data_IF_514701105390
#
_entry.id   IF_514701105390
#
_cell.length_a   1.000
_cell.length_b   1.000
_cell.length_c   1.000
_cell.angle_alpha   90.00
_cell.angle_beta   90.00
_cell.angle_gamma   90.00
#
_symmetry.space_group_name_H-M   'P 1'
#
loop_
_entity.id
_entity.type
_entity.pdbx_description
1 polymer ?
#
# COMPACT_ATOMS: atom_id res chain seq x y z
N UNK A 1 5.19 -12.84 29.04
CA UNK A 1 3.96 -12.00 28.78
C UNK A 1 2.68 -12.66 27.69
N UNK A 2 1.48 -13.39 28.07
CA UNK A 2 1.02 -14.19 27.13
C UNK A 2 -0.47 -13.61 26.20
N UNK A 3 -0.30 -13.72 24.94
CA UNK A 3 -2.06 -13.23 24.07
C UNK A 3 -2.76 -14.17 25.24
N UNK A 4 -3.90 -13.50 25.51
CA UNK A 4 -4.81 -13.73 26.48
C UNK A 4 -6.62 -13.55 25.41
N UNK A 5 -6.22 -12.47 24.43
CA UNK A 5 -7.33 -12.59 23.31
C UNK A 5 -7.27 -11.95 22.41
N UNK A 6 -7.90 -12.08 21.02
CA UNK A 6 -7.82 -11.73 20.43
C UNK A 6 -9.22 -11.10 19.37
N UNK A 7 -9.26 -9.40 19.62
CA UNK A 7 -10.58 -9.36 19.22
C UNK A 7 -10.50 -8.62 17.90
N UNK A 8 -11.54 -8.24 17.11
CA UNK A 8 -11.69 -6.96 15.96
C UNK A 8 -13.31 -6.95 15.89
N UNK A 9 -12.42 -5.54 15.74
CA UNK A 9 -14.09 -4.82 15.19
C UNK A 9 -14.01 -3.94 13.84
N UNK A 10 -15.25 -3.88 13.05
CA UNK A 10 -14.62 -2.85 12.05
C UNK A 10 -15.60 -1.55 12.63
N UNK A 11 -14.52 -0.26 12.66
CA UNK A 11 -14.59 0.79 12.83
C UNK A 11 -14.75 2.17 11.67
N UNK A 12 -15.84 2.34 11.28
CA UNK A 12 -16.35 3.16 9.90
C UNK A 12 -16.05 1.81 9.06
N UNK A 13 -14.90 2.15 8.15
CA UNK A 13 -14.63 1.43 6.56
C UNK A 13 -13.35 0.39 6.90
N UNK A 14 -13.22 -0.01 8.31
CA UNK A 14 -11.51 -0.96 8.05
C UNK A 14 -11.72 -1.81 9.61
N UNK A 15 -11.72 -2.94 9.12
CA UNK A 15 -11.44 -4.02 10.17
C UNK A 15 -10.46 -3.38 11.29
N UNK A 16 -10.32 -3.57 12.43
CA UNK A 16 -9.37 -3.17 13.44
C UNK A 16 -9.32 -4.46 14.10
N UNK A 17 -8.06 -4.94 14.55
CA UNK A 17 -7.72 -5.94 15.59
C UNK A 17 -6.76 -5.58 16.92
N UNK A 18 -7.29 -6.25 17.93
CA UNK A 18 -7.06 -5.82 19.23
C UNK A 18 -6.47 -7.15 19.42
N UNK A 19 -5.13 -7.18 19.75
CA UNK A 19 -4.44 -8.19 20.39
C UNK A 19 -4.23 -8.46 21.86
N UNK A 20 -5.00 -8.87 23.01
CA UNK A 20 -4.59 -8.44 24.51
C UNK A 20 -3.84 -9.73 24.92
N UNK A 21 -3.17 -9.20 25.87
CA UNK A 21 -2.35 -9.46 26.99
C UNK A 21 -2.29 -9.50 28.83
N UNK A 22 -1.91 -10.88 29.01
CA UNK A 22 -2.01 -10.35 30.50
C UNK A 22 -1.23 -9.60 31.37
N UNK A 23 -0.31 -9.17 30.69
CA UNK A 23 0.19 -8.17 31.18
C UNK A 23 -0.14 -6.36 31.03
N UNK A 24 -1.42 -6.31 30.69
CA UNK A 24 -1.98 -4.90 29.93
C UNK A 24 -1.69 -4.68 28.81
N UNK A 25 -0.54 -4.57 28.62
CA UNK A 25 -0.05 -4.60 26.85
C UNK A 25 -0.76 -4.80 25.50
N UNK A 26 -1.58 -3.88 25.01
CA UNK A 26 -2.00 -4.71 23.84
C UNK A 26 -1.33 -3.99 22.39
N UNK A 27 -1.88 -4.47 21.46
CA UNK A 27 -1.30 -4.59 20.18
C UNK A 27 -2.54 -4.17 19.36
N UNK A 28 -2.44 -3.02 18.31
CA UNK A 28 -3.65 -2.64 17.72
C UNK A 28 -2.94 -2.91 15.82
N UNK A 29 -3.77 -3.07 14.80
CA UNK A 29 -3.72 -2.56 13.69
C UNK A 29 -4.82 -2.72 13.21
N UNK A 30 -4.35 -2.22 11.81
CA UNK A 30 -5.81 -1.83 10.76
C UNK A 30 -6.00 -2.40 9.53
N UNK A 31 -6.46 -3.31 8.95
CA UNK A 31 -6.06 -4.05 7.99
C UNK A 31 -7.22 -2.82 6.71
N UNK A 32 -6.39 -2.80 5.25
CA UNK A 32 -7.07 -1.99 4.31
C UNK A 32 -8.57 -2.00 4.69
N UNK A 33 -9.26 -1.79 3.33
CA UNK A 33 -10.68 -0.89 3.20
C UNK A 33 -11.63 -2.58 3.58
N UNK A 34 -12.37 -2.84 4.47
CA UNK A 34 -13.50 -3.23 5.13
C UNK A 34 -13.57 -4.27 3.49
N UNK A 35 -13.75 -6.08 3.90
CA UNK A 35 -14.51 -6.83 3.17
C UNK A 35 -15.03 -7.58 4.10
N UNK A 36 -15.93 -7.91 4.29
CA UNK A 36 -16.92 -8.55 5.08
C UNK A 36 -16.50 -9.66 5.92
N UNK A 37 -15.81 -10.46 4.95
CA UNK A 37 -14.96 -11.94 5.47
C UNK A 37 -13.50 -11.54 6.10
N UNK A 38 -12.85 -10.53 6.06
CA UNK A 38 -11.88 -10.67 6.93
C UNK A 38 -12.27 -10.57 8.61
N UNK A 39 -12.87 -9.89 9.02
CA UNK A 39 -13.37 -10.07 10.58
C UNK A 39 -13.30 -11.75 11.08
N UNK A 40 -14.63 -12.60 10.38
CA UNK A 40 -14.63 -13.99 10.94
C UNK A 40 -13.14 -14.38 10.34
N UNK A 41 -12.22 -14.49 9.49
CA UNK A 41 -10.81 -14.84 9.17
C UNK A 41 -9.80 -14.45 10.23
N UNK A 42 -10.28 -13.24 10.90
CA UNK A 42 -9.19 -12.75 11.73
C UNK A 42 -9.32 -13.70 13.06
N UNK A 43 -10.56 -14.15 13.51
CA UNK A 43 -11.15 -14.34 14.51
C UNK A 43 -10.54 -15.89 14.48
N UNK A 44 -11.07 -16.48 13.44
CA UNK A 44 -10.66 -18.20 13.19
C UNK A 44 -8.64 -18.19 13.30
N UNK A 45 -8.13 -17.36 13.14
CA UNK A 45 -6.83 -17.11 14.20
C UNK A 45 -6.67 -17.14 15.41
N UNK A 46 -8.09 -17.16 16.34
CA UNK A 46 -7.56 -16.49 18.04
C UNK A 46 -6.76 -17.89 18.57
N UNK A 47 -7.55 -19.15 18.31
CA UNK A 47 -7.18 -20.21 19.18
C UNK A 47 -5.76 -20.52 18.79
N UNK A 48 -4.85 -20.54 17.83
CA UNK A 48 -3.62 -21.05 17.04
C UNK A 48 -2.79 -19.53 17.97
N UNK A 49 -3.19 -18.53 18.58
CA UNK A 49 -2.51 -17.27 19.12
C UNK A 49 -2.60 -17.66 20.37
N UNK A 50 -3.20 -18.05 21.16
CA UNK A 50 -3.75 -17.80 22.49
C UNK A 50 -2.68 -18.07 23.43
N UNK A 51 -2.13 -18.17 24.49
CA UNK A 51 -1.14 -18.43 25.26
C UNK A 51 -0.04 -18.31 24.95
N UNK A 52 0.48 -18.51 23.88
CA UNK A 52 1.74 -17.61 23.28
C UNK A 52 2.63 -16.52 23.88
N UNK A 53 3.54 -16.08 23.68
CA UNK A 53 4.66 -14.77 23.84
C UNK A 53 4.28 -14.02 22.68
N UNK A 54 3.60 -12.94 22.52
CA UNK A 54 3.51 -12.26 21.63
C UNK A 54 4.58 -11.20 21.36
N UNK A 55 5.86 -11.08 22.23
CA UNK A 55 7.09 -10.47 21.68
C UNK A 55 8.38 -11.70 20.93
N UNK A 56 7.59 -12.73 20.81
CA UNK A 56 8.37 -13.77 19.99
C UNK A 56 7.62 -13.59 18.42
N UNK A 57 7.14 -12.50 18.15
CA UNK A 57 6.65 -12.12 16.89
C UNK A 57 7.03 -13.48 15.88
N UNK A 58 8.03 -13.40 15.19
CA UNK A 58 8.16 -14.78 14.06
C UNK A 58 7.50 -16.43 14.68
N UNK A 59 7.73 -16.25 16.08
CA UNK A 59 6.80 -17.69 16.64
C UNK A 59 6.30 -18.17 16.52
N UNK A 60 5.04 -16.55 16.65
CA UNK A 60 3.35 -16.51 16.22
C UNK A 60 2.90 -16.70 15.09
N UNK A 61 3.85 -16.00 14.19
CA UNK A 61 3.57 -15.71 12.76
C UNK A 61 3.59 -16.95 12.12
N UNK A 62 4.64 -18.29 12.45
CA UNK A 62 4.91 -19.91 11.78
C UNK A 62 3.59 -20.29 12.12
N UNK A 63 2.95 -20.26 12.97
CA UNK A 63 1.32 -21.05 12.96
C UNK A 63 0.48 -20.55 11.98
N UNK A 64 0.83 -19.42 11.24
CA UNK A 64 -0.57 -18.64 10.52
C UNK A 64 0.12 -18.13 9.46
N UNK A 65 1.55 -17.71 9.21
CA UNK A 65 1.52 -17.11 7.91
C UNK A 65 1.51 -17.85 6.59
N UNK A 66 1.60 -19.09 6.55
CA UNK A 66 1.21 -19.92 5.15
C UNK A 66 -0.24 -19.89 5.40
N UNK A 67 -1.32 -19.59 6.08
CA UNK A 67 -2.68 -19.38 5.62
C UNK A 67 -2.98 -18.20 5.24
N UNK A 68 -2.33 -17.47 4.93
CA UNK A 68 -2.99 -16.12 4.44
C UNK A 68 -2.98 -16.57 2.45
N UNK A 69 -2.79 -15.40 1.83
CA UNK A 69 -3.05 -15.57 0.43
C UNK A 69 -2.34 -13.85 -0.63
N UNK A 70 -2.50 -14.38 -1.48
CA UNK A 70 -2.46 -13.03 -2.00
C UNK A 70 -3.68 -11.93 -2.15
N UNK A 71 -3.94 -10.75 -1.89
CA UNK A 71 -5.04 -9.54 -1.65
C UNK A 71 -6.21 -10.41 -2.59
N UNK A 72 -7.17 -10.17 -1.51
CA UNK A 72 -7.06 -9.43 -0.29
C UNK A 72 -6.61 -10.44 0.54
N UNK A 73 -6.68 -11.63 0.93
CA UNK A 73 -6.33 -13.14 1.94
C UNK A 73 -5.05 -12.59 2.91
N UNK A 74 -4.31 -11.97 2.31
CA UNK A 74 -2.84 -11.72 3.36
C UNK A 74 -3.08 -10.55 4.06
N UNK A 75 -4.00 -10.01 4.36
CA UNK A 75 -4.24 -8.22 4.88
C UNK A 75 -4.58 -9.46 6.61
N UNK A 76 -5.61 -10.74 6.80
CA UNK A 76 -5.55 -10.88 7.66
C UNK A 76 -4.22 -11.42 8.47
N UNK A 77 -3.68 -11.94 7.98
CA UNK A 77 -2.55 -12.08 8.90
C UNK A 77 -1.66 -11.32 8.83
N UNK A 78 -1.27 -10.27 8.12
CA UNK A 78 -0.73 -8.82 7.99
C UNK A 78 -0.66 -8.14 8.94
N UNK A 79 -2.02 -7.98 9.78
CA UNK A 79 -2.36 -7.23 10.98
C UNK A 79 -2.25 -8.02 11.97
N UNK A 80 -1.94 -8.94 12.47
CA UNK A 80 -1.76 -9.89 13.79
C UNK A 80 -0.29 -9.22 13.54
N UNK A 81 0.67 -9.69 12.42
CA UNK A 81 1.82 -9.47 12.42
C UNK A 81 2.37 -8.14 13.06
N UNK A 82 1.17 -7.44 12.37
CA UNK A 82 1.79 -5.53 13.23
C UNK A 82 1.31 -5.35 14.25
N UNK A 83 0.19 -5.58 14.75
CA UNK A 83 -0.17 -5.66 16.29
C UNK A 83 0.94 -6.38 17.16
N UNK A 84 1.16 -7.80 16.66
CA UNK A 84 2.43 -8.13 17.47
C UNK A 84 3.63 -7.08 17.82
N UNK A 85 4.59 -6.45 16.51
CA UNK A 85 5.40 -5.86 16.94
C UNK A 85 4.96 -4.33 17.64
N UNK A 86 3.56 -3.99 17.31
CA UNK A 86 3.65 -3.06 18.24
C UNK A 86 2.95 -3.28 20.10
N UNK A 87 2.74 -4.37 20.24
CA UNK A 87 2.99 -5.14 21.89
C UNK A 87 4.60 -5.00 22.34
N UNK A 88 5.49 -5.54 20.99
CA UNK A 88 6.76 -6.40 21.46
C UNK A 88 7.65 -5.01 21.61
N UNK A 89 7.27 -3.43 20.46
CA UNK A 89 8.14 -2.32 20.87
C UNK A 89 7.19 -1.72 21.87
N UNK A 90 6.55 -1.84 22.56
CA UNK A 90 5.54 -1.29 23.82
C UNK A 90 5.92 -1.98 25.14
N UNK A 91 6.55 -3.25 24.96
CA UNK A 91 7.19 -4.33 25.75
C UNK A 91 8.39 -3.91 26.29
N UNK A 92 9.01 -3.35 25.41
CA UNK A 92 10.87 -3.06 25.01
C UNK A 92 10.82 -1.41 25.31
N UNK A 93 9.85 -0.69 25.46
CA UNK A 93 10.10 0.84 25.53
C UNK A 93 10.65 1.26 24.92
N UNK A 94 10.46 0.87 23.42
CA UNK A 94 10.82 1.74 22.07
C UNK A 94 10.47 1.33 20.64
N UNK A 95 10.55 2.28 19.99
CA UNK A 95 10.12 2.29 18.77
C UNK A 95 10.07 1.13 17.82
N UNK A 96 9.18 0.49 17.47
CA UNK A 96 9.03 -0.53 16.81
C UNK A 96 10.57 -0.52 15.28
N UNK A 97 11.12 0.44 14.90
CA UNK A 97 12.49 1.02 13.97
C UNK A 97 13.45 0.09 14.93
N UNK A 98 13.46 0.38 16.15
CA UNK A 98 14.78 -0.06 16.89
C UNK A 98 14.98 -1.48 17.09
N UNK A 99 13.48 -2.65 17.41
CA UNK A 99 13.94 -3.81 17.35
C UNK A 99 14.25 -4.33 15.55
N UNK A 100 13.53 -3.44 14.94
CA UNK A 100 14.07 -3.80 13.24
C UNK A 100 15.46 -3.45 12.92
N UNK A 101 17.04 -3.66 13.59
CA UNK A 101 18.18 -3.07 13.38
C UNK A 101 18.37 -1.52 13.64
N UNK A 102 17.16 -0.78 13.63
CA UNK A 102 17.63 1.03 13.88
C UNK A 102 17.04 1.94 12.23
N UNK A 103 16.83 2.85 12.61
CA UNK A 103 16.86 3.89 11.39
C UNK A 103 17.61 3.90 11.15
N UNK A 104 17.85 4.50 9.57
CA UNK A 104 19.15 4.61 8.73
C UNK A 104 18.43 5.82 8.09
N UNK A 105 17.25 6.34 8.51
CA UNK A 105 16.85 8.11 7.92
C UNK A 105 15.58 8.60 9.20
N UNK A 106 16.20 9.95 9.45
CA UNK A 106 15.11 10.20 10.32
C UNK A 106 13.54 10.74 9.77
N UNK A 107 13.62 10.82 8.84
CA UNK A 107 12.40 11.38 7.80
C UNK A 107 11.71 9.94 6.75
N UNK A 108 10.90 9.53 6.46
CA UNK A 108 10.68 8.62 5.71
C UNK A 108 9.60 10.03 4.47
N UNK A 109 10.06 9.45 3.09
CA UNK A 109 9.42 10.30 2.14
C UNK A 109 8.27 9.66 1.43
N UNK A 110 7.01 10.31 1.11
CA UNK A 110 6.17 10.07 0.65
C UNK A 110 5.83 10.29 -0.75
N UNK A 111 4.45 9.58 -1.01
CA UNK A 111 3.97 10.38 -2.40
C UNK A 111 2.41 10.03 -2.23
N UNK A 112 2.42 11.33 -3.34
CA UNK A 112 0.73 11.03 -2.62
C UNK A 112 -0.07 10.39 -3.91
N UNK A 113 -1.34 9.60 -3.57
CA UNK A 113 -2.13 9.07 -4.18
C UNK A 113 -3.76 9.42 -3.86
N UNK A 114 -3.42 9.97 -2.36
CA UNK A 114 -4.83 9.84 -1.45
C UNK A 114 -5.71 11.34 -1.59
N UNK A 115 -4.26 12.02 -1.22
CA UNK A 115 -4.87 13.58 -1.13
C UNK A 115 -5.02 14.13 -2.09
N UNK A 116 -6.38 13.81 -2.76
CA UNK A 116 -6.65 14.84 -4.07
C UNK A 116 -8.48 14.97 -3.80
N UNK A 117 -8.69 15.46 -4.77
CA UNK A 117 -10.00 15.93 -5.16
C UNK A 117 -10.72 14.75 -6.18
N UNK A 118 -11.89 14.36 -6.17
CA UNK A 118 -12.19 13.45 -7.40
C UNK A 118 -12.93 14.02 -8.96
N UNK A 119 -12.14 13.45 -9.73
CA UNK A 119 -11.85 13.96 -10.56
C UNK A 119 -13.18 13.97 -12.10
N UNK A 120 -13.76 14.54 -12.91
CA UNK A 120 -15.26 15.28 -13.04
C UNK A 120 -14.92 14.14 -14.58
N UNK A 121 -13.75 13.96 -14.72
CA UNK A 121 -13.69 13.81 -15.91
C UNK A 121 -12.53 13.15 -17.01
N UNK A 122 -12.00 12.47 -17.98
CA UNK A 122 -11.07 11.85 -18.08
C UNK A 122 -9.96 12.25 -19.44
N UNK A 123 -10.03 13.46 -19.98
CA UNK A 123 -9.43 14.16 -20.73
C UNK A 123 -8.35 14.51 -20.48
N UNK A 124 -7.72 15.05 -20.86
CA UNK A 124 -6.16 15.63 -20.89
C UNK A 124 -6.05 16.82 -19.74
N UNK A 125 -7.26 17.74 -19.91
CA UNK A 125 -7.46 18.77 -18.82
C UNK A 125 -7.78 18.64 -17.90
N UNK A 126 -8.46 18.02 -17.15
CA UNK A 126 -9.18 16.48 -16.21
C UNK A 126 -7.85 16.12 -15.73
N UNK A 127 -7.28 15.18 -16.27
CA UNK A 127 -5.61 15.17 -15.78
C UNK A 127 -4.30 15.97 -15.21
N UNK A 128 -4.41 17.38 -15.77
CA UNK A 128 -3.77 18.23 -15.23
C UNK A 128 -4.41 18.91 -14.76
N UNK A 129 -5.67 19.06 -14.30
CA UNK A 129 -6.08 19.83 -13.10
C UNK A 129 -5.72 19.13 -11.97
N UNK A 130 -5.88 17.82 -11.79
CA UNK A 130 -5.53 17.28 -10.35
C UNK A 130 -4.21 17.11 -10.59
N UNK A 131 -3.17 17.00 -10.96
CA UNK A 131 -2.04 17.50 -10.92
C UNK A 131 -1.84 18.38 -10.23
N UNK A 132 -2.46 19.88 -10.84
CA UNK A 132 -2.40 20.70 -10.34
C UNK A 132 -3.19 21.04 -8.92
N UNK A 133 -4.26 20.27 -8.53
CA UNK A 133 -4.75 20.35 -7.09
C UNK A 133 -3.73 20.01 -6.37
N UNK A 134 -3.06 18.65 -6.66
CA UNK A 134 -2.22 17.53 -5.74
C UNK A 134 -0.99 18.58 -5.62
N UNK A 135 -0.62 19.26 -6.54
CA UNK A 135 0.63 20.61 -6.29
C UNK A 135 0.02 21.64 -4.94
N UNK A 136 -0.99 21.92 -5.14
CA UNK A 136 -1.44 22.83 -4.13
C UNK A 136 -1.68 22.60 -2.76
N UNK A 137 -1.67 20.82 -2.68
CA UNK A 137 -1.59 20.53 -1.07
C UNK A 137 -0.73 21.00 -0.54
N UNK A 138 -1.16 21.12 0.84
CA UNK A 138 -0.08 21.74 1.94
C UNK A 138 1.07 21.03 2.25
N UNK A 139 1.06 19.48 2.09
CA UNK A 139 1.49 18.52 2.88
C UNK A 139 3.47 18.68 1.78
N UNK A 140 3.48 19.49 0.81
CA UNK A 140 4.38 19.53 -0.57
C UNK A 140 5.22 17.96 -0.75
N UNK A 141 3.89 17.56 -1.25
CA UNK A 141 4.60 15.97 -1.85
C UNK A 141 5.41 16.01 -3.14
N UNK A 142 6.50 15.59 -3.18
CA UNK A 142 7.95 15.67 -4.53
C UNK A 142 7.25 14.50 -5.50
N UNK A 143 6.55 13.29 -5.41
CA UNK A 143 6.07 12.46 -6.06
C UNK A 143 4.24 12.51 -6.11
N UNK A 144 3.81 12.23 -6.55
CA UNK A 144 1.89 12.29 -7.15
C UNK A 144 2.02 10.59 -7.87
N UNK A 145 0.91 10.14 -7.35
CA UNK A 145 0.67 9.33 -8.49
C UNK A 145 -0.42 9.26 -8.95
N UNK A 146 -1.15 9.10 -10.57
CA UNK A 146 -2.57 9.05 -11.11
C UNK A 146 -2.50 8.00 -11.91
N UNK A 147 -4.21 7.50 -11.58
CA UNK A 147 -4.57 6.04 -12.18
C UNK A 147 -5.11 6.68 -13.83
N UNK A 148 -4.74 5.27 -14.46
CA UNK A 148 -4.61 5.89 -15.67
C UNK A 148 -4.69 4.37 -16.51
N UNK A 149 -5.42 4.19 -17.97
CA UNK A 149 -5.50 3.30 -18.59
C UNK A 149 -6.81 2.27 -17.69
N UNK A 150 -6.19 0.88 -17.69
CA UNK A 150 -7.10 0.24 -16.67
C UNK A 150 -7.53 0.67 -15.07
N UNK A 151 -6.62 1.19 -14.65
CA UNK A 151 -6.85 1.54 -13.38
C UNK A 151 -8.08 2.36 -13.26
N UNK A 152 -8.15 3.28 -14.11
CA UNK A 152 -8.96 4.37 -14.18
C UNK A 152 -10.50 4.14 -15.05
N UNK A 153 -10.94 4.86 -15.01
CA UNK A 153 -12.74 5.09 -15.76
C UNK A 153 -12.20 5.02 -17.42
N UNK A 154 -11.06 5.46 -17.47
CA UNK A 154 -11.04 5.67 -18.47
C UNK A 154 -11.31 4.93 -19.81
N UNK A 155 -11.65 3.63 -19.37
CA UNK A 155 -11.85 2.05 -20.07
C UNK A 155 -13.41 2.31 -20.69
N UNK A 156 -13.96 2.98 -19.69
CA UNK A 156 -15.30 3.54 -19.65
C UNK A 156 -15.76 4.54 -20.39
N UNK A 157 -15.16 5.50 -20.18
CA UNK A 157 -15.50 6.76 -20.51
C UNK A 157 -14.78 7.29 -21.71
N UNK A 158 -13.74 7.13 -22.02
CA UNK A 158 -12.95 7.57 -23.36
C UNK A 158 -13.31 6.45 -24.01
N UNK A 159 -14.64 7.15 -25.49
CA UNK A 159 -14.76 6.17 -26.57
C UNK A 159 -14.07 5.72 -27.29
N UNK A 160 -14.18 4.03 -27.66
CA UNK A 160 -13.52 3.53 -28.14
C UNK A 160 -11.74 3.07 -27.65
N UNK A 161 -12.11 2.72 -26.34
CA UNK A 161 -10.34 3.39 -25.92
C UNK A 161 -9.68 2.22 -25.88
N UNK A 162 -10.40 0.75 -26.15
CA UNK A 162 -9.56 -0.62 -26.35
C UNK A 162 -10.48 -1.35 -27.30
N UNK A 163 -9.93 -2.99 -27.57
CA UNK A 163 -11.44 -3.51 -28.45
C UNK A 163 -11.44 -4.39 -27.45
N UNK A 164 -12.58 -4.25 -27.24
CA UNK A 164 -13.73 -5.01 -26.15
C UNK A 164 -14.68 -4.33 -25.19
N UNK A 165 -15.64 -5.43 -24.65
CA UNK A 165 -16.98 -4.17 -23.94
C UNK A 165 -16.31 -3.89 -22.15
N UNK A 166 -15.87 -2.97 -22.10
CA UNK A 166 -15.95 -2.11 -20.53
C UNK A 166 -17.01 -3.08 -19.53
N UNK A 167 -16.72 -3.54 -18.53
CA UNK A 167 -17.61 -3.61 -17.65
C UNK A 167 -17.33 -2.48 -16.62
N UNK A 168 -18.82 -2.48 -16.05
CA UNK A 168 -19.14 -1.16 -14.65
C UNK A 168 -18.20 -1.55 -13.95
N UNK A 169 -17.95 -2.26 -13.51
CA UNK A 169 -17.62 -2.98 -12.40
C UNK A 169 -16.69 -2.08 -11.40
N UNK A 170 -16.75 -2.48 -9.99
CA UNK A 170 -16.20 -1.52 -9.54
C UNK A 170 -14.48 -1.61 -9.00
N UNK A 171 -13.85 -3.68 -9.83
CA UNK A 171 -12.53 -3.85 -9.48
C UNK A 171 -11.36 -3.36 -9.71
N UNK A 172 -11.22 -1.78 -10.19
CA UNK A 172 -10.28 -1.59 -10.96
C UNK A 172 -9.53 -2.38 -12.06
N UNK A 173 -10.49 -2.36 -12.90
CA UNK A 173 -10.02 -2.92 -14.23
C UNK A 173 -9.22 -4.55 -14.27
N UNK A 174 -9.61 -4.95 -12.97
CA UNK A 174 -9.00 -6.20 -12.71
C UNK A 174 -10.04 -7.24 -13.70
N UNK A 175 -10.88 -7.12 -14.09
CA UNK A 175 -11.71 -7.80 -15.04
C UNK A 175 -11.76 -7.17 -16.69
N UNK A 176 -11.45 -6.27 -16.75
CA UNK A 176 -11.20 -5.74 -18.61
C UNK A 176 -9.83 -6.15 -18.68
N UNK A 177 -9.58 -6.66 -19.68
CA UNK A 177 -8.31 -6.82 -20.60
C UNK A 177 -8.56 -6.57 -21.77
N UNK A 178 -7.78 -5.95 -22.77
CA UNK A 178 -7.74 -6.47 -24.29
C UNK A 178 -7.12 -5.13 -24.63
N UNK A 179 -7.29 -5.22 -26.67
CA UNK A 179 -6.16 -4.48 -27.16
C UNK A 179 -6.49 -2.91 -27.47
N UNK A 180 -5.49 -2.14 -26.87
CA UNK A 180 -6.10 -0.86 -27.11
C UNK A 180 -6.31 -0.21 -28.71
N UNK A 181 -7.08 0.44 -28.68
CA UNK A 181 -7.21 1.68 -30.30
C UNK A 181 -6.03 2.19 -30.59
N UNK A 182 -5.80 2.26 -31.45
CA UNK A 182 -4.76 3.72 -31.55
C UNK A 182 -4.98 5.04 -31.27
N UNK A 183 -6.51 5.43 -30.96
CA UNK A 183 -7.05 6.19 -29.81
C UNK A 183 -6.90 6.05 -28.55
N UNK A 184 -7.17 4.96 -27.65
CA UNK A 184 -6.83 5.12 -26.28
C UNK A 184 -5.45 5.18 -25.98
N UNK A 185 -4.50 4.94 -26.81
CA UNK A 185 -3.12 4.98 -26.87
C UNK A 185 -2.60 6.56 -26.83
N UNK A 186 -3.19 6.95 -27.67
CA UNK A 186 -2.82 8.52 -28.01
C UNK A 186 -3.61 9.55 -27.04
N UNK A 187 -4.89 9.34 -26.50
CA UNK A 187 -5.01 9.81 -25.06
C UNK A 187 -4.59 9.69 -24.27
N UNK A 188 -4.26 8.16 -23.88
CA UNK A 188 -3.36 8.05 -22.48
C UNK A 188 -2.19 8.86 -22.28
N UNK A 189 -1.26 8.58 -24.05
CA UNK A 189 -0.24 9.94 -24.02
C UNK A 189 -0.01 11.35 -24.28
N UNK A 190 -1.56 11.58 -24.24
CA UNK A 190 -2.14 13.15 -24.36
C UNK A 190 -1.93 13.65 -22.85
N UNK A 191 -2.77 12.61 -22.27
CA UNK A 191 -2.97 12.75 -20.21
C UNK A 191 -1.62 13.07 -20.15
N UNK A 192 -0.56 12.00 -20.09
CA UNK A 192 0.28 12.00 -19.54
C UNK A 192 1.22 13.43 -20.22
N UNK A 193 1.22 14.06 -21.02
CA UNK A 193 1.89 14.88 -21.59
C UNK A 193 1.54 16.81 -20.43
N UNK A 194 0.25 15.86 -20.42
CA UNK A 194 -0.84 17.34 -19.72
C UNK A 194 -0.26 17.28 -17.97
N UNK A 195 -0.49 16.35 -17.85
CA UNK A 195 0.06 15.98 -16.56
C UNK A 195 1.68 16.44 -16.19
N UNK A 196 2.70 16.02 -16.93
CA UNK A 196 3.92 16.79 -17.44
C UNK A 196 4.03 18.08 -17.33
N UNK A 197 2.64 18.67 -18.01
CA UNK A 197 3.11 19.89 -18.08
C UNK A 197 2.94 20.89 -17.04
N UNK A 198 2.21 20.40 -15.87
CA UNK A 198 1.29 21.11 -14.82
C UNK A 198 2.51 20.91 -13.87
N UNK A 199 3.32 19.37 -13.70
CA UNK A 199 4.16 19.56 -12.53
C UNK A 199 5.76 19.37 -12.84
N UNK A 200 6.38 19.35 -14.26
CA UNK A 200 7.19 20.17 -14.45
C UNK A 200 8.19 19.02 -14.13
N UNK A 201 9.01 19.62 -13.76
CA UNK A 201 10.68 19.13 -13.20
C UNK A 201 10.71 19.43 -11.51
N UNK A 202 9.68 19.59 -10.96
CA UNK A 202 9.56 19.94 -9.56
C UNK A 202 9.12 18.30 -9.28
N UNK A 203 8.05 18.17 -9.45
CA UNK A 203 7.29 16.82 -9.20
C UNK A 203 7.63 16.09 -10.18
N UNK A 204 7.55 14.58 -9.28
CA UNK A 204 7.89 13.18 -10.33
C UNK A 204 6.20 12.66 -10.66
N UNK A 205 6.30 12.45 -11.67
CA UNK A 205 4.93 11.79 -11.84
C UNK A 205 5.03 10.01 -11.84
N UNK A 206 4.40 9.27 -11.44
CA UNK A 206 4.14 7.73 -11.12
C UNK A 206 2.67 7.96 -12.03
N UNK A 207 2.29 6.39 -12.50
CA UNK A 207 1.22 6.36 -13.09
C UNK A 207 0.58 4.88 -12.85
N UNK A 208 -0.26 4.41 -12.24
CA UNK A 208 -0.96 3.48 -11.89
C UNK A 208 -1.85 2.89 -12.91
N UNK A 209 -1.39 2.05 -13.55
CA UNK A 209 -2.26 1.93 -14.95
C UNK A 209 -2.88 0.82 -14.70
N UNK A 210 -3.08 -0.19 -13.65
CA UNK A 210 -3.80 -1.43 -12.99
C UNK A 210 -3.42 -2.46 -14.77
N UNK A 211 -3.94 -3.39 -13.77
CA UNK A 211 -4.11 -5.10 -14.71
C UNK A 211 -5.18 -4.70 -16.34
N UNK A 212 -4.62 -5.29 -16.98
CA UNK A 212 -5.54 -5.25 -18.24
C UNK A 212 -4.83 -5.03 -19.76
N UNK A 213 -3.32 -4.87 -19.73
CA UNK A 213 -2.89 -4.53 -20.75
C UNK A 213 -2.43 -5.50 -21.69
N UNK A 214 -2.22 -5.57 -22.85
CA UNK A 214 -1.79 -6.71 -23.80
C UNK A 214 -0.02 -6.15 -23.73
N UNK A 215 0.69 -7.35 -23.37
CA UNK A 215 1.95 -7.03 -23.47
C UNK A 215 2.59 -6.05 -24.85
N UNK A 216 1.82 -6.53 -26.02
CA UNK A 216 2.39 -5.34 -27.12
C UNK A 216 1.89 -4.12 -26.67
N UNK A 217 0.84 -3.68 -26.38
CA UNK A 217 0.39 -2.44 -25.75
C UNK A 217 1.19 -1.77 -24.45
N UNK A 218 1.36 -2.29 -23.42
CA UNK A 218 2.37 -2.39 -22.76
C UNK A 218 3.36 -1.65 -23.29
N UNK A 219 4.32 -2.47 -24.32
CA UNK A 219 5.49 -1.86 -24.46
C UNK A 219 5.68 -0.52 -25.21
N UNK A 220 4.42 -0.67 -26.10
CA UNK A 220 4.04 0.57 -27.57
C UNK A 220 3.87 2.17 -26.18
N UNK A 221 3.27 1.87 -25.40
CA UNK A 221 2.58 3.05 -24.34
C UNK A 221 4.13 2.85 -23.59
N UNK A 222 4.98 2.51 -23.09
CA UNK A 222 5.77 2.19 -22.23
C UNK A 222 7.19 3.11 -22.90
N UNK A 223 7.52 3.07 -24.03
CA UNK A 223 8.14 3.51 -24.84
C UNK A 223 7.80 4.86 -25.57
N UNK A 224 6.36 5.21 -25.71
CA UNK A 224 5.65 6.60 -25.97
C UNK A 224 5.93 7.51 -24.99
N UNK A 225 6.20 7.00 -23.40
CA UNK A 225 6.28 8.10 -22.88
C UNK A 225 7.72 8.19 -21.90
N UNK A 226 8.59 7.38 -22.13
CA UNK A 226 9.92 7.61 -22.17
C UNK A 226 10.48 9.46 -22.20
N UNK A 227 9.92 10.31 -22.69
CA UNK A 227 10.50 11.45 -23.13
C UNK A 227 9.91 12.08 -22.19
N UNK A 228 9.06 11.83 -21.24
CA UNK A 228 8.46 12.12 -19.91
C UNK A 228 8.86 11.95 -18.76
N UNK A 229 10.45 10.98 -18.54
CA UNK A 229 10.80 10.89 -17.26
C UNK A 229 9.69 10.41 -16.35
N UNK A 230 9.46 9.30 -16.26
CA UNK A 230 7.66 8.94 -15.39
C UNK A 230 8.84 8.47 -14.41
N UNK A 231 8.37 8.10 -12.94
CA UNK A 231 9.19 7.55 -11.40
C UNK A 231 8.81 5.87 -11.89
N UNK A 232 7.57 5.51 -12.26
CA UNK A 232 6.75 4.64 -12.82
C UNK A 232 5.64 3.80 -13.83
N UNK A 233 5.66 2.93 -14.01
CA UNK A 233 4.57 2.25 -14.69
C UNK A 233 4.26 1.27 -13.78
N UNK A 234 2.79 1.12 -12.85
CA UNK A 234 2.57 -0.13 -11.85
C UNK A 234 1.34 -0.94 -12.35
N UNK A 235 1.45 -2.01 -12.40
CA UNK A 235 0.88 -3.22 -12.15
C UNK A 235 -0.01 -3.27 -13.87
N UNK A 236 0.51 -2.41 -15.09
CA UNK A 236 0.11 -3.38 -15.85
C UNK A 236 -0.27 -4.04 -16.63
N UNK A 237 0.58 -5.70 -16.24
CA UNK A 237 0.02 -7.03 -16.75
C UNK A 237 -0.49 -7.38 -15.68
N UNK A 238 -0.18 -7.75 -14.55
CA UNK A 238 -1.22 -8.42 -13.08
C UNK A 238 -0.49 -7.35 -11.98
N UNK A 239 -1.62 -7.55 -11.62
CA UNK A 239 -1.39 -5.96 -10.51
C UNK A 239 -2.52 -6.79 -9.56
N UNK A 240 -3.40 -5.74 -8.49
CA UNK A 240 -4.59 -5.75 -7.60
C UNK A 240 -5.21 -6.97 -8.07
N UNK A 241 -5.84 -8.09 -7.11
CA UNK A 241 -6.48 -9.18 -7.21
C UNK A 241 -5.90 -10.37 -8.41
N UNK A 242 -4.71 -10.32 -8.56
CA UNK A 242 -4.29 -11.41 -9.45
C UNK A 242 -3.40 -12.36 -8.64
N UNK A 243 -3.98 -13.21 -8.79
CA UNK A 243 -3.46 -14.37 -7.57
C UNK A 243 -2.18 -15.10 -7.92
N UNK A 244 -1.37 -14.51 -9.16
CA UNK A 244 -0.10 -15.49 -9.15
C UNK A 244 0.60 -14.02 -9.36
N UNK A 245 2.20 -14.48 -10.25
CA UNK A 245 3.02 -13.64 -10.64
C UNK A 245 3.92 -14.05 -12.03
N UNK A 246 3.55 -12.65 -13.01
CA UNK A 246 3.75 -13.27 -14.48
C UNK A 246 5.44 -12.49 -14.53
N UNK A 247 6.89 -12.93 -13.81
CA UNK A 247 7.75 -12.28 -14.05
C UNK A 247 8.64 -12.44 -15.22
N UNK A 248 8.14 -13.51 -15.94
CA UNK A 248 8.90 -13.66 -17.21
C UNK A 248 7.81 -12.61 -18.39
N UNK A 249 6.85 -12.23 -18.33
CA UNK A 249 5.74 -11.48 -19.09
C UNK A 249 6.37 -10.00 -18.77
N UNK A 250 6.70 -10.02 -17.59
CA UNK A 250 7.18 -8.74 -16.87
C UNK A 250 8.41 -8.10 -17.44
N UNK A 251 9.08 -9.30 -17.54
CA UNK A 251 10.96 -9.16 -17.84
C UNK A 251 11.03 -8.64 -19.36
N UNK A 252 10.04 -9.35 -20.09
CA UNK A 252 10.08 -8.97 -21.60
C UNK A 252 9.40 -6.96 -21.55
N UNK A 253 8.87 -7.02 -20.71
CA UNK A 253 7.92 -5.34 -20.72
C UNK A 253 9.04 -4.53 -20.55
N UNK A 254 10.06 -4.70 -19.09
CA UNK A 254 11.00 -4.39 -18.96
C UNK A 254 11.86 -3.80 -19.14
N UNK A 255 12.57 -5.02 -20.30
CA UNK A 255 13.40 -4.95 -21.64
C UNK A 255 13.30 -4.46 -23.14
N UNK A 256 12.33 -3.65 -22.76
CA UNK A 256 11.83 -3.28 -23.88
C UNK A 256 11.87 -1.73 -23.86
N UNK A 257 11.84 -1.05 -22.72
CA UNK A 257 11.45 0.52 -22.51
C UNK A 257 12.54 1.23 -21.91
N UNK A 258 13.07 2.38 -21.20
CA UNK A 258 13.55 2.94 -20.35
C UNK A 258 13.23 3.52 -19.04
N UNK A 259 11.41 3.48 -19.51
CA UNK A 259 10.48 3.62 -18.56
C UNK A 259 10.84 2.76 -17.36
N UNK A 260 10.73 2.93 -15.64
CA UNK A 260 10.79 2.50 -14.71
C UNK A 260 9.39 1.47 -14.75
N UNK A 261 9.50 -0.02 -14.65
CA UNK A 261 8.19 -0.74 -14.43
C UNK A 261 8.30 -1.44 -12.80
N UNK A 262 7.01 -0.87 -12.52
CA UNK A 262 6.31 -1.57 -11.02
C UNK A 262 5.68 -2.48 -10.88
N UNK A 263 5.50 -3.13 -9.48
CA UNK A 263 4.44 -4.11 -9.73
C UNK A 263 4.46 -4.46 -8.15
N UNK A 264 3.37 -4.68 -7.54
CA UNK A 264 3.37 -6.34 -6.39
C UNK A 264 2.72 -5.68 -4.57
N UNK A 265 2.09 -5.02 -5.27
CA UNK A 265 1.24 -4.30 -3.90
C UNK A 265 -0.13 -5.77 -3.28
N UNK A 266 0.23 -6.59 -4.57
CA UNK A 266 -1.15 -8.02 -4.10
C UNK A 266 -0.33 -8.79 -3.98
N UNK A 267 0.69 -8.86 -4.11
CA UNK A 267 1.50 -10.11 -3.99
C UNK A 267 2.22 -10.46 -1.94
N UNK A 268 1.54 -11.82 -1.91
CA UNK A 268 1.58 -12.24 -0.58
C UNK A 268 3.00 -13.29 -0.01
N UNK A 269 3.99 -12.69 0.87
CA UNK A 269 5.07 -13.01 1.17
C UNK A 269 6.36 -12.98 -0.14
N UNK A 270 7.12 -13.17 1.15
CA UNK A 270 8.81 -12.75 0.09
C UNK A 270 9.07 -14.02 -0.81
N UNK A 271 8.37 -15.14 -0.66
CA UNK A 271 8.71 -16.52 -1.86
C UNK A 271 8.33 -15.95 -3.38
N UNK A 272 6.77 -15.59 -3.28
CA UNK A 272 6.58 -14.98 -4.64
C UNK A 272 7.04 -13.96 -5.26
N UNK A 273 8.01 -13.07 -4.48
CA UNK A 273 8.77 -12.24 -4.74
C UNK A 273 9.77 -12.51 -5.96
N UNK A 274 10.45 -14.13 -5.18
CA UNK A 274 11.84 -14.39 -5.61
C UNK A 274 11.58 -14.57 -7.02
N UNK A 275 10.71 -14.82 -8.05
CA UNK A 275 10.63 -14.73 -9.66
C UNK A 275 10.96 -13.18 -10.39
N UNK A 276 10.46 -12.18 -9.26
CA UNK A 276 10.37 -10.87 -9.78
C UNK A 276 11.80 -10.32 -9.62
N UNK A 277 12.03 -10.93 -8.64
CA UNK A 277 13.93 -10.17 -8.00
C UNK A 277 14.45 -10.68 -8.64
N UNK A 278 15.07 -11.78 -8.66
CA UNK A 278 16.21 -12.61 -9.14
C UNK A 278 16.46 -12.82 -10.84
N UNK A 279 15.10 -12.52 -11.67
CA UNK A 279 15.15 -12.31 -13.11
C UNK A 279 15.01 -10.59 -13.50
N UNK A 280 15.06 -10.13 -12.21
CA UNK A 280 15.06 -8.64 -12.67
C UNK A 280 13.91 -8.31 -13.37
N UNK A 281 12.99 -8.87 -12.81
CA UNK A 281 11.51 -8.65 -14.17
C UNK A 281 11.00 -7.33 -13.99
N UNK A 282 11.23 -6.63 -12.91
CA UNK A 282 10.64 -5.11 -12.86
C UNK A 282 11.86 -4.38 -12.29
N UNK A 283 11.67 -2.84 -12.04
CA UNK A 283 12.54 -2.30 -11.62
C UNK A 283 12.12 -1.89 -10.45
N UNK A 284 11.05 -1.66 -10.18
CA UNK A 284 10.46 -1.08 -8.57
C UNK A 284 9.78 -2.47 -7.95
N UNK A 285 9.25 -2.45 -6.79
CA UNK A 285 8.50 -3.12 -6.21
C UNK A 285 8.14 -2.88 -4.87
N UNK A 286 6.61 -3.18 -5.19
CA UNK A 286 5.77 -2.38 -3.90
C UNK A 286 4.57 -3.09 -3.12
N UNK A 287 5.27 -4.19 -2.40
CA UNK A 287 4.74 -4.93 -1.20
C UNK A 287 3.89 -3.49 -0.13
N UNK A 288 2.50 -4.09 -0.15
CA UNK A 288 1.98 -3.24 1.07
C UNK A 288 2.17 -4.15 2.21
N UNK A 289 2.53 -3.61 3.69
CA UNK A 289 2.71 -4.31 4.99
C UNK A 289 1.36 -5.21 5.34
N UNK A 290 0.30 -4.31 5.20
CA UNK A 290 -0.87 -4.43 5.69
C UNK A 290 -1.53 -5.87 4.53
N UNK A 291 -1.04 -6.08 3.48
CA UNK A 291 -1.19 -7.52 2.59
C UNK A 291 0.06 -8.40 2.89
N UNK A 292 1.54 -8.06 3.00
CA UNK A 292 2.56 -8.67 2.46
C UNK A 292 2.74 -9.92 3.45
N UNK A 293 2.40 -9.13 4.42
CA UNK A 293 2.64 -10.52 6.01
C UNK A 293 3.10 -9.54 6.79
N UNK A 294 2.98 -8.36 6.80
CA UNK A 294 3.61 -7.43 7.69
C UNK A 294 4.86 -6.71 7.85
N UNK A 295 5.44 -6.24 8.60
CA UNK A 295 6.67 -5.13 8.80
C UNK A 295 7.53 -5.98 8.52
N UNK A 296 8.17 -7.34 9.14
CA UNK A 296 9.16 -8.00 9.03
C UNK A 296 9.35 -8.34 7.95
N UNK A 297 8.07 -8.78 7.06
CA UNK A 297 7.84 -9.59 5.92
C UNK A 297 8.55 -8.43 4.98
N UNK A 298 8.23 -6.96 4.92
CA UNK A 298 7.92 -5.89 4.21
C UNK A 298 9.50 -6.10 4.12
N UNK A 299 10.52 -5.59 5.25
CA UNK A 299 11.68 -5.45 5.75
C UNK A 299 12.57 -6.58 4.83
N UNK A 300 12.16 -7.89 5.10
CA UNK A 300 12.85 -8.85 4.42
C UNK A 300 12.96 -8.80 3.10
N UNK A 301 11.92 -8.43 2.47
CA UNK A 301 11.53 -7.97 0.57
C UNK A 301 12.43 -7.44 0.46
N UNK A 302 12.65 -6.05 0.59
CA UNK A 302 13.12 -4.85 0.99
C UNK A 302 14.91 -5.19 0.97
N UNK A 303 15.41 -5.86 1.90
CA UNK A 303 16.88 -6.32 1.70
C UNK A 303 17.16 -7.35 0.52
N UNK A 304 16.09 -7.98 0.93
CA UNK A 304 16.43 -8.88 -0.75
C UNK A 304 16.75 -8.19 -1.90
N UNK A 305 15.78 -7.43 -2.30
CA UNK A 305 15.22 -6.43 -3.36
C UNK A 305 16.52 -5.88 -3.82
N UNK A 306 17.79 -5.02 -2.19
CA UNK A 306 18.06 -4.03 -2.61
C UNK A 306 19.60 -4.56 -3.53
N UNK A 307 19.88 -6.53 -2.67
CA UNK A 307 20.91 -6.76 -3.41
C UNK A 307 20.92 -7.22 -4.79
N UNK A 308 19.82 -7.10 -5.24
CA UNK A 308 19.56 -7.34 -6.87
C UNK A 308 19.69 -5.93 -7.67
N UNK A 309 19.60 -4.81 -7.26
CA UNK A 309 19.21 -3.50 -7.49
C UNK A 309 17.86 -2.99 -7.84
N UNK A 310 17.14 -3.55 -7.24
CA UNK A 310 15.63 -3.42 -7.48
C UNK A 310 14.98 -2.43 -6.39
N UNK A 311 14.36 -1.73 -6.73
CA UNK A 311 13.93 -0.39 -5.39
C UNK A 311 12.67 -0.90 -4.92
N UNK A 312 12.56 -0.20 -3.89
CA UNK A 312 11.22 -0.16 -3.12
C UNK A 312 10.18 1.31 -3.00
N UNK A 313 9.21 0.90 -3.40
CA UNK A 313 7.76 1.94 -3.22
C UNK A 313 6.85 1.38 -2.77
N UNK A 314 6.52 0.78 -1.34
CA UNK A 314 5.86 -0.28 -0.91
C UNK A 314 4.33 0.75 -1.26
N UNK A 315 3.60 -0.13 -1.22
CA UNK A 315 1.71 0.90 -1.08
C UNK A 315 1.29 1.03 0.04
N UNK A 316 0.67 1.65 -0.01
CA UNK A 316 0.04 2.27 1.50
C UNK A 316 -1.59 2.46 1.60
N UNK A 317 -2.12 2.80 0.37
CA UNK A 317 -3.07 3.45 0.18
C UNK A 317 -4.61 2.23 0.84
N UNK A 318 -5.67 2.76 1.71
CA UNK A 318 -6.77 2.40 2.31
C UNK A 318 -5.56 1.52 3.53
N UNK A 319 -4.74 1.71 4.12
CA UNK A 319 -3.72 1.21 5.24
C UNK A 319 -4.46 1.75 6.57
N UNK A 320 -4.81 2.71 6.45
CA UNK A 320 -5.45 3.88 7.64
C UNK A 320 -4.16 3.81 8.26
N UNK A 321 -4.89 5.11 9.40
CA UNK A 321 -3.57 5.46 10.25
C UNK A 321 -2.98 4.73 10.56
N UNK A 322 -3.22 3.45 11.27
CA UNK A 322 -2.27 2.49 12.00
C UNK A 322 -1.65 1.60 10.95
N UNK A 323 -1.90 1.95 9.84
CA UNK A 323 -0.58 1.07 8.80
C UNK A 323 0.06 2.33 8.37
N UNK A 324 -0.65 3.55 8.54
CA UNK A 324 0.45 4.38 8.38
C UNK A 324 1.81 4.46 8.87
N UNK A 325 1.57 4.51 10.37
CA UNK A 325 2.35 3.86 11.51
C UNK A 325 3.48 2.78 11.12
N UNK A 326 3.25 1.74 10.93
CA UNK A 326 3.91 0.59 10.42
C UNK A 326 4.42 1.07 9.44
N UNK A 327 4.14 1.96 8.38
CA UNK A 327 4.80 2.30 6.96
C UNK A 327 6.12 2.94 7.66
N UNK A 328 6.06 4.01 8.56
CA UNK A 328 6.84 4.89 9.32
C UNK A 328 8.00 3.97 10.10
N UNK A 329 7.24 3.49 10.42
CA UNK A 329 8.78 2.44 11.67
C UNK A 329 9.43 1.77 10.49
N UNK A 330 8.99 0.87 9.32
CA UNK A 330 9.32 0.11 8.61
C UNK A 330 10.37 0.55 7.27
N UNK A 331 9.56 1.91 6.42
CA UNK A 331 10.16 2.31 6.09
C UNK A 331 11.58 3.52 6.60
N UNK A 332 11.39 3.55 8.06
CA UNK A 332 13.04 4.25 8.51
C UNK A 332 14.10 3.26 8.80
N UNK A 333 13.81 2.00 8.71
CA UNK A 333 14.31 0.88 8.57
C UNK A 333 14.97 -0.03 7.18
N UNK A 334 14.64 0.58 6.43
CA UNK A 334 15.18 0.09 4.64
C UNK A 334 16.29 0.19 4.19
N UNK A 335 16.86 -0.12 3.78
CA UNK A 335 17.87 0.17 2.51
C UNK A 335 17.81 1.39 1.61
N UNK A 336 18.67 1.53 0.96
CA UNK A 336 19.25 2.95 0.23
C UNK A 336 18.33 2.47 -1.03
N UNK A 337 17.93 1.12 -1.30
CA UNK A 337 16.78 0.93 -2.38
C UNK A 337 15.06 1.63 -2.50
N UNK A 338 15.14 1.95 -0.85
CA UNK A 338 13.69 2.91 -0.76
C UNK A 338 13.64 3.90 -1.49
N UNK A 339 12.61 4.12 -1.87
CA UNK A 339 11.96 5.45 -3.13
C UNK A 339 10.95 6.35 -2.28
N UNK A 340 10.08 6.27 -1.67
CA UNK A 340 8.97 6.32 -1.08
C UNK A 340 7.87 5.58 -0.48
N UNK A 341 7.13 5.54 0.28
CA UNK A 341 5.83 5.02 0.16
C UNK A 341 4.37 5.20 -0.04
N UNK A 342 3.77 5.02 -0.16
CA UNK A 342 2.21 5.49 -1.15
C UNK A 342 1.24 6.32 0.40
N UNK A 343 1.44 7.30 0.22
CA UNK A 343 0.46 8.40 1.35
C UNK A 343 -0.83 7.94 1.92
N UNK A 344 -1.03 7.23 2.98
CA UNK A 344 -2.42 7.21 3.36
C UNK A 344 -3.09 7.85 4.25
N UNK A 345 -4.23 8.23 4.26
CA UNK A 345 -5.40 9.24 5.10
C UNK A 345 -6.17 8.52 5.82
N UNK A 346 -6.41 9.34 7.40
CA UNK A 346 -7.76 8.79 7.73
C UNK A 346 -8.73 9.09 7.15
N UNK A 347 -9.48 8.07 6.74
CA UNK A 347 -10.73 8.41 5.68
C UNK A 347 -11.87 7.08 6.74
N UNK A 348 -12.78 8.26 7.25
CA UNK A 348 -13.16 9.52 7.29
C UNK A 348 -13.00 10.43 8.00
N UNK A 349 -12.49 11.81 8.09
CA UNK A 349 -11.44 12.83 8.90
C UNK A 349 -11.69 12.01 10.36
N UNK A 350 -12.43 11.83 10.87
CA UNK A 350 -12.55 11.40 12.40
C UNK A 350 -12.01 10.77 12.53
N UNK A 351 -11.36 9.99 12.04
CA UNK A 351 -9.71 8.87 12.15
C UNK A 351 -8.91 9.50 12.87
N UNK A 352 -8.64 10.63 13.07
CA UNK A 352 -7.62 11.64 13.61
C UNK A 352 -8.04 11.77 14.80
N UNK A 353 -9.45 12.04 14.86
CA UNK A 353 -10.12 12.19 16.77
C UNK A 353 -9.89 11.06 17.58
N UNK A 354 -9.57 10.15 16.98
CA UNK A 354 -9.81 8.43 18.16
C UNK A 354 -8.50 8.14 17.75
N UNK A 355 -7.49 8.29 17.00
CA UNK A 355 -5.98 8.15 17.02
C UNK A 355 -4.96 8.69 17.68
N UNK A 356 -4.39 8.64 18.93
CA UNK A 356 -3.81 9.43 19.74
C UNK A 356 -1.95 8.91 19.30
N UNK A 357 -1.09 10.16 19.61
CA UNK A 357 0.21 9.94 19.09
C UNK A 357 0.88 10.35 17.59
N UNK A 358 -0.20 10.72 16.86
CA UNK A 358 0.26 11.27 15.28
C UNK A 358 1.08 12.67 15.71
N UNK A 359 1.89 12.92 14.95
CA UNK A 359 2.64 14.09 14.77
C UNK A 359 1.39 15.30 14.44
N UNK A 360 1.82 16.35 14.33
CA UNK A 360 1.09 18.02 13.91
C UNK A 360 2.12 19.14 13.41
N UNK A 361 2.00 19.18 12.16
CA UNK A 361 1.82 18.43 11.00
C UNK A 361 2.23 16.91 11.12
N UNK A 362 1.52 16.39 9.94
CA UNK A 362 1.69 14.87 9.66
C UNK A 362 2.89 14.74 8.71
N UNK A 363 2.37 15.41 7.54
CA UNK A 363 3.43 15.50 6.25
C UNK A 363 4.03 16.91 6.29
N UNK A 364 5.29 17.35 5.99
CA UNK A 364 6.23 18.54 5.71
C UNK A 364 7.46 18.17 4.50
N UNK A 365 6.93 18.98 3.50
CA UNK A 365 7.49 18.61 2.31
C UNK A 365 7.80 17.52 1.80
N UNK A 366 6.34 17.01 1.89
CA UNK A 366 6.42 15.29 1.15
C UNK A 366 7.25 14.09 2.07
N UNK A 367 7.49 14.52 3.02
CA UNK A 367 8.18 13.24 3.81
C UNK A 367 7.19 13.47 5.72
N UNK A 368 7.41 12.00 6.17
CA UNK A 368 6.66 12.13 7.30
C UNK A 368 8.26 11.80 8.29
N UNK A 369 8.07 12.50 9.38
CA UNK A 369 9.37 12.87 10.36
C UNK A 369 9.22 10.85 11.47
N UNK A 370 10.40 10.76 11.49
CA UNK A 370 9.99 9.10 12.11
C UNK A 370 10.06 9.44 14.08
N UNK A 371 8.71 9.03 14.29
CA UNK A 371 8.74 9.44 16.19
C UNK A 371 9.44 8.19 16.51
N UNK A 372 9.69 8.62 17.84
CA UNK A 372 10.41 7.60 18.73
C UNK A 372 10.04 7.08 19.87
N UNK A 373 7.89 7.43 19.77
CA UNK A 373 7.28 6.95 20.84
C UNK A 373 7.31 4.95 20.76
N UNK A 374 7.13 4.27 21.73
CA UNK A 374 7.24 2.70 21.82
C UNK A 374 6.34 2.26 21.06
N UNK A 375 6.61 0.64 20.45
CA UNK A 375 5.81 0.36 19.68
C UNK A 375 5.24 0.85 18.18
N UNK A 376 4.28 0.89 17.61
CA UNK A 376 3.99 1.67 16.31
C UNK A 376 3.95 3.51 16.50
N UNK A 377 3.83 3.86 17.78
CA UNK A 377 3.92 4.90 18.90
C UNK A 377 2.46 6.04 18.15
N UNK A 378 2.07 4.68 17.86
CA UNK A 378 0.49 5.97 18.05
C UNK A 378 -0.55 4.73 18.84
N UNK A 379 -2.05 4.76 19.42
CA UNK A 379 -2.82 4.09 19.40
C UNK A 379 -4.60 4.43 19.70
N UNK A 380 -5.21 3.79 19.61
CA UNK A 380 -6.55 3.81 20.13
C UNK A 380 -7.05 4.71 20.84
N UNK A 381 -7.72 5.48 20.99
CA UNK A 381 -8.54 6.81 22.46
C UNK A 381 -9.93 5.38 22.38
N UNK A 382 -9.64 4.75 23.27
CA UNK A 382 -10.95 3.86 23.55
C UNK A 382 -12.30 4.60 23.96
N UNK A 383 -12.39 5.47 24.76
CA UNK A 383 -13.73 6.43 24.93
C UNK A 383 -13.99 7.14 23.86
N UNK A 384 -13.47 7.81 22.88
CA UNK A 384 -13.56 8.31 21.87
C UNK A 384 -13.93 7.06 20.93
N UNK A 385 -13.56 6.23 20.68
CA UNK A 385 -13.51 5.64 19.60
C UNK A 385 -14.85 4.54 19.46
N UNK A 386 -15.36 4.39 20.94
CA UNK A 386 -16.77 3.70 21.37
C UNK A 386 -17.60 4.41 20.34
N UNK A 387 -18.17 5.59 20.40
CA UNK A 387 -19.00 5.70 19.72
C UNK A 387 -19.32 5.28 18.18
N UNK A 388 -18.18 4.90 17.38
CA UNK A 388 -17.86 4.30 16.12
C UNK A 388 -17.79 2.65 15.95
N UNK A 389 -18.23 2.26 17.52
CA UNK A 389 -18.31 0.47 16.86
C UNK A 389 -19.89 0.40 16.99
N UNK A 390 -20.04 -0.97 16.00
CA UNK A 390 -21.14 -1.57 16.01
C UNK A 390 -21.61 -2.47 17.15
N UNK A 391 -23.16 -2.51 17.29
CA UNK A 391 -23.40 -3.23 18.43
C UNK A 391 -23.01 -4.67 18.72
N UNK A 392 -22.14 -5.04 17.70
CA UNK A 392 -21.89 -6.49 17.56
C UNK A 392 -20.36 -5.96 18.22
N UNK A 393 -19.57 -4.92 17.96
CA UNK A 393 -18.20 -4.64 18.78
C UNK A 393 -17.97 -3.94 19.66
N UNK A 394 -19.30 -3.99 20.60
CA UNK A 394 -18.86 -2.78 21.59
C UNK A 394 -18.25 -3.29 23.03
N UNK A 395 -17.89 -4.44 22.82
CA UNK A 395 -16.56 -5.26 23.88
C UNK A 395 -15.61 -5.26 23.06
N UNK A 396 -15.22 -4.73 22.25
CA UNK A 396 -14.13 -4.26 21.45
C UNK A 396 -12.66 -3.83 22.93
N UNK A 397 -13.24 -2.69 23.37
CA UNK A 397 -12.49 -1.89 24.27
C UNK A 397 -12.25 -2.91 25.72
N UNK A 398 -13.41 -3.63 26.26
CA UNK A 398 -13.34 -4.14 27.48
C UNK A 398 -12.27 -5.36 27.65
#
# INVERSE_FOLDING_TARGET
>A
MKIVDVKCAVIGSSPVIRIVTDAGIDGYAQAETWKPFLKPYILAFRDALIGLDPTDVERVMLRIRQRGGFKPWGAVVSIIEMALWDIAGKAAGVPVYKLLGGKVRDRVRVYNGAVREPMTGFAPEDYAWSCRAMRAAGEGFTIVKQPIGFHSRMRVEVPDFFYGDPEAGGMHGAHDRGLLTERGLKHMVACVAAMKEELGDEIGLALDCGPGWTVPDAIRFARAVEPFNLVWLEDMLTGDYSPFVNADVYRDLTLSTSTPIHTGEQIYLRQNFKPLIESKAVNIIGPDPCDVGGIAELKWIAEYADLHGILMAPHGTANGLLGLAALVQVCAALPHNYVAFEYTVGDPPWWYDIVDGLPKPLVVDGHIMVWDAPGLGVTLNAEKARPYLTEEDHVFFD
#
